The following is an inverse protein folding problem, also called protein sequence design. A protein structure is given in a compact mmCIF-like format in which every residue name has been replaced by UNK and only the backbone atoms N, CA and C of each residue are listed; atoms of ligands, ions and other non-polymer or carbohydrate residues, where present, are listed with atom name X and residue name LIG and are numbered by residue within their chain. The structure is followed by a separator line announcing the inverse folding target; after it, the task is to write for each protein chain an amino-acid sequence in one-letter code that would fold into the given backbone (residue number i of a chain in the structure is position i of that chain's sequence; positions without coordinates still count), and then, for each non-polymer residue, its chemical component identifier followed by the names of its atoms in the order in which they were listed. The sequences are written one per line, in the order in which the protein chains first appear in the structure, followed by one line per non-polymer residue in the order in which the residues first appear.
data_IF_532870571113
#
_entry.id   IF_532870571113
#
_cell.length_a   1.000
_cell.length_b   1.000
_cell.length_c   1.000
_cell.angle_alpha   90.00
_cell.angle_beta   90.00
_cell.angle_gamma   90.00
#
_symmetry.space_group_name_H-M   'P 1'
#
loop_
_entity.id
_entity.type
_entity.pdbx_description
1 polymer ?
#
# COMPACT_ATOMS: atom_id res chain seq x y z
N UNK A 1 13.61 -48.98 13.21
CA UNK A 1 13.22 -49.06 14.38
C UNK A 1 13.12 -48.25 15.18
N UNK A 2 11.92 -48.64 15.82
CA UNK A 2 11.09 -47.39 16.77
C UNK A 2 11.23 -47.49 18.00
N UNK A 3 11.41 -46.22 18.26
CA UNK A 3 11.87 -46.15 20.20
C UNK A 3 10.53 -45.94 20.63
N UNK A 4 10.84 -47.29 21.58
CA UNK A 4 9.74 -47.48 22.97
C UNK A 4 10.06 -46.19 24.17
N UNK A 5 9.55 -45.36 23.89
CA UNK A 5 9.06 -44.72 25.60
C UNK A 5 8.41 -45.47 26.56
N UNK A 6 8.47 -45.63 27.68
CA UNK A 6 8.37 -46.12 28.75
C UNK A 6 7.80 -45.33 29.71
N UNK A 7 6.12 -45.19 30.02
CA UNK A 7 5.66 -44.63 31.04
C UNK A 7 4.91 -46.17 31.73
N UNK A 8 5.06 -45.87 33.04
CA UNK A 8 4.34 -47.09 33.83
C UNK A 8 4.36 -48.21 33.67
N UNK A 9 5.55 -49.17 32.45
CA UNK A 9 6.04 -50.46 32.61
C UNK A 9 4.97 -51.44 31.88
N UNK A 10 4.07 -50.64 30.85
CA UNK A 10 3.39 -50.78 29.87
C UNK A 10 3.90 -50.74 28.48
N UNK A 11 4.14 -51.29 27.77
CA UNK A 11 4.78 -51.11 26.54
C UNK A 11 2.94 -50.43 25.19
N UNK A 12 3.02 -49.46 24.65
CA UNK A 12 2.00 -48.78 23.80
C UNK A 12 3.09 -48.65 22.54
N UNK A 13 2.28 -48.92 21.40
CA UNK A 13 2.48 -48.72 19.86
C UNK A 13 2.23 -47.52 19.79
N UNK A 14 2.48 -46.15 19.70
CA UNK A 14 2.18 -45.09 19.74
C UNK A 14 2.00 -45.42 17.88
N UNK A 15 1.46 -44.92 16.71
CA UNK A 15 1.86 -44.59 15.70
C UNK A 15 2.58 -43.23 15.70
N UNK A 16 3.87 -42.75 15.02
CA UNK A 16 4.38 -41.72 14.63
C UNK A 16 4.14 -41.91 13.56
N UNK A 17 2.55 -40.93 13.78
CA UNK A 17 1.84 -40.15 12.77
C UNK A 17 1.59 -38.72 12.88
N UNK A 18 1.29 -38.21 14.08
CA UNK A 18 1.05 -36.79 15.09
C UNK A 18 0.96 -36.93 16.15
N UNK A 19 1.75 -35.94 17.29
CA UNK A 19 1.65 -35.94 18.56
C UNK A 19 0.86 -34.96 18.36
N UNK A 20 -0.40 -35.33 18.34
CA UNK A 20 -1.71 -33.84 19.17
C UNK A 20 -1.33 -33.76 20.48
N UNK A 21 -1.16 -32.45 20.44
CA UNK A 21 -1.17 -31.39 22.18
C UNK A 21 -2.74 -30.93 21.81
N UNK A 22 -3.70 -31.18 22.64
CA UNK A 22 -4.68 -30.86 22.83
C UNK A 22 -4.61 -29.86 24.51
N UNK A 23 -4.62 -28.87 23.83
CA UNK A 23 -4.13 -27.31 25.06
C UNK A 23 -5.41 -27.56 25.82
N UNK A 24 -5.73 -28.18 27.06
CA UNK A 24 -6.47 -28.31 28.18
C UNK A 24 -6.48 -27.04 29.23
N UNK A 25 -7.06 -26.14 28.78
CA UNK A 25 -7.30 -24.49 29.87
C UNK A 25 -8.00 -25.26 31.12
N UNK A 26 -7.62 -25.38 32.47
CA UNK A 26 -8.13 -25.43 33.71
C UNK A 26 -9.08 -24.65 33.71
N UNK A 27 -10.34 -24.71 34.01
CA UNK A 27 -11.63 -23.35 34.07
C UNK A 27 -11.51 -21.94 34.86
N UNK A 28 -9.87 -21.60 35.07
CA UNK A 28 -9.55 -20.96 36.02
C UNK A 28 -9.34 -19.54 34.94
N UNK A 29 -10.61 -18.72 35.18
CA UNK A 29 -10.59 -16.77 34.99
C UNK A 29 -9.68 -16.05 34.73
N UNK A 30 -8.35 -15.96 35.45
CA UNK A 30 -7.25 -15.44 35.24
C UNK A 30 -6.90 -14.84 33.76
N UNK A 31 -7.10 -16.06 33.07
CA UNK A 31 -6.85 -15.80 31.35
C UNK A 31 -7.56 -14.72 30.82
N UNK A 32 -9.05 -14.87 31.17
CA UNK A 32 -9.70 -14.13 30.24
C UNK A 32 -10.36 -12.41 31.10
N UNK A 33 -9.61 -12.46 32.33
CA UNK A 33 -9.71 -11.31 32.99
C UNK A 33 -8.36 -10.55 32.37
N UNK A 34 -7.22 -11.31 32.16
CA UNK A 34 -6.22 -10.77 31.33
C UNK A 34 -6.46 -10.80 30.11
N UNK A 35 -7.04 -11.66 29.08
CA UNK A 35 -7.39 -11.02 27.75
C UNK A 35 -8.66 -9.57 27.73
N UNK A 36 -9.48 -9.79 28.96
CA UNK A 36 -10.25 -8.41 28.82
C UNK A 36 -9.22 -7.04 29.17
N UNK A 37 -8.37 -6.98 30.27
CA UNK A 37 -7.45 -6.22 30.66
C UNK A 37 -6.24 -5.96 29.35
N UNK A 38 -5.86 -7.08 28.59
CA UNK A 38 -5.34 -7.18 27.58
C UNK A 38 -5.65 -6.58 25.94
N UNK A 39 -6.80 -6.78 26.07
CA UNK A 39 -7.03 -6.32 24.73
C UNK A 39 -7.34 -5.10 24.98
N UNK A 40 -7.48 -4.64 25.84
CA UNK A 40 -7.82 -3.35 26.51
C UNK A 40 -6.43 -2.15 26.00
N UNK A 41 -5.60 -2.55 25.73
CA UNK A 41 -4.70 -1.92 24.72
C UNK A 41 -3.24 -2.34 24.32
N UNK A 42 -3.13 -3.66 24.86
CA UNK A 42 -1.66 -4.08 24.51
C UNK A 42 -1.68 -6.04 24.84
N UNK A 43 -1.92 -6.14 24.01
CA UNK A 43 -1.77 -7.63 23.17
C UNK A 43 0.02 -7.92 23.40
N UNK A 44 0.28 -8.57 24.19
CA UNK A 44 1.79 -8.69 23.93
C UNK A 44 2.83 -7.76 22.95
N UNK A 45 2.63 -6.64 23.32
CA UNK A 45 3.76 -5.43 22.68
C UNK A 45 4.84 -6.08 23.22
N UNK A 46 5.64 -7.14 22.40
CA UNK A 46 7.24 -7.58 22.50
C UNK A 46 8.05 -5.86 22.31
N UNK A 47 8.72 -5.43 22.93
CA UNK A 47 9.25 -4.44 23.16
C UNK A 47 10.65 -4.91 21.70
N UNK A 48 10.29 -4.67 20.61
CA UNK A 48 11.42 -4.86 19.61
C UNK A 48 11.98 -3.90 19.76
N UNK A 49 13.14 -3.57 20.16
CA UNK A 49 14.37 -2.12 20.24
C UNK A 49 14.35 -1.92 19.04
N UNK A 50 13.88 -2.46 17.51
CA UNK A 50 14.47 -2.30 16.47
C UNK A 50 13.53 -1.71 15.22
N UNK A 51 13.85 -0.25 15.04
CA UNK A 51 13.24 0.54 14.46
C UNK A 51 13.05 -0.09 13.13
N UNK A 52 11.72 -0.31 12.52
CA UNK A 52 10.88 -1.10 11.07
C UNK A 52 10.66 0.15 10.68
N UNK A 53 11.30 0.51 9.38
CA UNK A 53 10.76 1.55 8.81
C UNK A 53 10.11 1.07 7.45
N UNK A 54 8.70 1.76 6.88
CA UNK A 54 8.48 1.54 5.54
C UNK A 54 8.17 2.61 4.87
N UNK A 55 9.06 2.43 3.95
CA UNK A 55 9.37 3.58 2.42
C UNK A 55 8.54 2.39 1.26
N UNK A 56 7.92 3.29 0.58
CA UNK A 56 7.55 2.70 -0.24
C UNK A 56 6.26 2.38 -0.57
N UNK A 57 5.29 3.20 -1.57
CA UNK A 57 4.12 2.85 -1.86
C UNK A 57 4.37 3.00 -4.03
N UNK A 58 4.46 1.79 -4.42
CA UNK A 58 4.54 1.93 -5.77
C UNK A 58 5.95 2.08 -6.64
N UNK A 59 5.71 1.68 -7.81
CA UNK A 59 6.99 2.18 -8.98
C UNK A 59 6.36 1.93 -10.44
N UNK A 60 6.90 2.78 -11.39
CA UNK A 60 6.30 2.72 -12.55
C UNK A 60 5.17 3.03 -13.02
N UNK A 61 3.77 2.34 -14.10
CA UNK A 61 2.57 2.22 -14.01
C UNK A 61 1.91 1.90 -12.96
N UNK A 62 2.51 1.72 -11.78
CA UNK A 62 1.85 1.57 -10.10
C UNK A 62 2.27 2.78 -9.26
N UNK A 63 2.93 3.35 -9.88
CA UNK A 63 3.53 4.87 -8.99
C UNK A 63 2.05 6.01 -9.52
N UNK A 64 1.30 6.43 -8.23
CA UNK A 64 0.38 8.01 -8.52
C UNK A 64 1.24 8.61 -9.32
N UNK A 65 0.91 8.89 -10.51
CA UNK A 65 1.38 9.84 -11.17
C UNK A 65 0.53 11.60 -11.35
N UNK A 66 1.08 12.37 -11.03
CA UNK A 66 0.55 13.42 -11.15
C UNK A 66 -0.50 13.89 -12.27
N UNK A 67 -0.02 13.20 -13.55
CA UNK A 67 -0.82 13.59 -14.50
C UNK A 67 -2.26 12.33 -14.60
N UNK A 68 -2.75 11.42 -13.90
CA UNK A 68 -3.42 10.55 -13.58
C UNK A 68 -3.51 10.73 -12.31
N UNK A 69 -5.04 10.32 -12.15
CA UNK A 69 -5.89 10.02 -10.69
C UNK A 69 -5.76 8.35 -10.82
N UNK A 70 -5.46 8.14 -9.17
CA UNK A 70 -5.61 6.84 -8.55
C UNK A 70 -6.39 5.51 -9.02
N UNK A 71 -6.04 5.16 -9.99
CA UNK A 71 -6.64 3.90 -10.26
C UNK A 71 -6.65 2.50 -9.63
N UNK A 72 -7.72 1.09 -9.28
CA UNK A 72 -7.36 0.50 -9.16
C UNK A 72 -6.22 -0.65 -8.77
N UNK A 73 -5.31 -0.68 -9.56
CA UNK A 73 -3.93 -1.13 -9.30
C UNK A 73 -3.20 -0.55 -8.52
N UNK A 74 -3.68 0.60 -7.71
CA UNK A 74 -2.57 1.35 -6.65
C UNK A 74 -3.35 0.81 -5.25
N UNK A 75 -4.58 0.56 -5.70
CA UNK A 75 -5.50 0.35 -4.47
C UNK A 75 -4.47 -1.27 -3.74
N UNK A 76 -3.99 -2.19 -4.01
CA UNK A 76 -3.62 -2.66 -3.56
C UNK A 76 -2.38 -2.52 -2.70
N UNK A 77 -1.40 -2.33 -2.62
CA UNK A 77 0.05 -0.87 -2.48
C UNK A 77 -0.55 -0.71 -1.55
N UNK A 78 -1.50 0.35 -1.38
CA UNK A 78 -2.25 1.42 -0.55
C UNK A 78 -2.48 0.42 0.68
N UNK A 79 -3.56 -0.75 0.88
CA UNK A 79 -4.35 -1.35 2.09
C UNK A 79 -3.01 -2.21 2.43
N UNK A 80 -1.96 -3.12 1.43
CA UNK A 80 -1.29 -4.05 1.75
C UNK A 80 -0.29 -3.50 2.72
N UNK A 81 0.60 -2.37 2.10
CA UNK A 81 1.41 -1.31 2.78
C UNK A 81 0.76 -0.94 4.00
N UNK A 82 -0.53 -0.39 4.37
CA UNK A 82 -1.27 0.28 5.38
C UNK A 82 -1.05 -0.79 6.30
N UNK A 83 -1.70 -2.33 5.89
CA UNK A 83 -1.64 -3.47 6.80
C UNK A 83 -0.24 -3.52 7.54
N UNK A 84 0.70 -3.91 6.23
CA UNK A 84 2.48 -3.97 7.20
C UNK A 84 2.67 -3.13 8.34
N UNK A 85 2.05 -1.85 7.92
CA UNK A 85 2.98 -0.79 8.63
C UNK A 85 2.14 -0.58 10.26
N UNK A 86 0.64 -1.06 10.04
CA UNK A 86 -0.43 -1.06 11.29
C UNK A 86 0.34 -2.07 12.19
N UNK A 87 0.79 -3.45 11.57
CA UNK A 87 1.53 -4.53 11.95
C UNK A 87 2.69 -4.02 12.94
N UNK A 88 3.23 -3.74 12.18
CA UNK A 88 4.90 -2.95 12.63
C UNK A 88 4.46 -2.05 14.01
N UNK A 89 3.63 -1.43 13.20
CA UNK A 89 3.62 -0.37 14.75
C UNK A 89 3.30 -0.47 15.98
N UNK A 90 1.67 -2.06 15.75
CA UNK A 90 1.36 -2.79 16.97
C UNK A 90 2.54 -3.74 17.47
N UNK A 91 3.16 -4.03 17.10
CA UNK A 91 4.62 -4.81 17.31
C UNK A 91 5.83 -4.16 17.91
N UNK A 92 5.64 -2.45 17.93
CA UNK A 92 6.15 -1.57 18.99
C UNK A 92 7.32 -1.28 18.61
N UNK A 93 7.39 -1.18 16.98
CA UNK A 93 8.13 -0.38 15.77
C UNK A 93 8.03 0.78 15.16
N UNK A 94 8.90 1.99 15.45
CA UNK A 94 8.84 3.04 14.68
C UNK A 94 9.04 2.99 13.15
N UNK A 95 7.52 3.37 12.63
CA UNK A 95 7.13 3.09 11.43
C UNK A 95 7.09 4.76 11.10
N UNK A 96 7.62 4.85 9.44
CA UNK A 96 7.56 6.01 8.51
C UNK A 96 6.83 5.47 7.84
N UNK A 97 5.75 6.36 7.13
CA UNK A 97 5.17 5.44 6.14
C UNK A 97 5.22 7.15 4.89
N UNK A 98 6.10 6.31 4.00
CA UNK A 98 6.26 7.21 2.67
C UNK A 98 5.27 6.69 1.31
N UNK A 99 4.93 8.08 0.88
CA UNK A 99 4.32 7.58 -0.41
C UNK A 99 5.24 7.68 -1.88
N UNK A 100 5.86 7.42 -2.29
CA UNK A 100 6.71 7.96 -3.58
C UNK A 100 6.17 8.17 -4.81
N UNK A 101 5.82 9.55 -5.04
CA UNK A 101 5.06 10.08 -6.27
C UNK A 101 5.66 9.96 -7.65
N UNK A 102 5.15 9.69 -9.03
CA UNK A 102 5.29 9.64 -9.76
C UNK A 102 5.76 11.10 -10.55
N UNK A 103 6.49 11.88 -10.35
CA UNK A 103 6.46 13.13 -11.10
C UNK A 103 7.90 13.19 -11.91
N UNK A 104 8.36 13.11 -12.22
CA UNK A 104 9.92 12.85 -13.52
C UNK A 104 9.58 11.91 -14.60
N UNK A 105 9.81 12.24 -15.51
CA UNK A 105 9.70 11.22 -17.55
C UNK A 105 9.01 12.15 -17.80
N UNK A 106 8.64 11.67 -19.09
CA UNK A 106 8.31 12.15 -20.48
C UNK A 106 6.96 13.00 -20.37
N UNK A 107 5.86 12.33 -19.76
CA UNK A 107 4.61 12.65 -19.21
C UNK A 107 4.70 13.99 -18.72
N UNK A 108 5.47 13.98 -18.42
CA UNK A 108 5.56 15.59 -17.66
C UNK A 108 5.53 17.00 -18.61
N UNK A 109 6.77 16.49 -19.85
CA UNK A 109 6.63 17.15 -21.11
C UNK A 109 5.53 17.30 -21.26
N UNK A 110 4.46 16.29 -21.83
CA UNK A 110 2.92 16.13 -22.22
C UNK A 110 2.27 16.63 -21.59
N UNK A 111 2.33 16.91 -20.04
CA UNK A 111 1.33 17.64 -19.50
C UNK A 111 1.55 19.13 -19.17
N UNK A 112 2.99 19.68 -19.71
CA UNK A 112 2.99 21.12 -19.56
C UNK A 112 2.80 21.35 -21.20
N UNK A 113 2.99 21.04 -22.18
CA UNK A 113 2.31 21.23 -23.37
C UNK A 113 0.88 21.38 -23.27
N UNK A 114 0.27 20.21 -23.02
CA UNK A 114 -0.62 20.16 -22.77
C UNK A 114 -1.48 21.13 -21.92
N UNK A 115 -1.71 21.49 -21.35
CA UNK A 115 -1.61 23.07 -20.01
C UNK A 115 -1.55 24.35 -21.54
N UNK A 116 -0.51 24.33 -22.08
CA UNK A 116 0.08 25.46 -23.17
C UNK A 116 -1.17 25.32 -24.44
N UNK A 117 -1.73 23.64 -24.75
CA UNK A 117 -2.07 24.38 -25.64
C UNK A 117 -3.71 24.20 -25.67
N UNK A 118 -3.65 23.69 -24.40
CA UNK A 118 -5.73 24.04 -23.65
C UNK A 118 -5.90 25.45 -23.38
N UNK A 119 -4.40 26.39 -23.26
CA UNK A 119 -4.49 27.54 -22.81
C UNK A 119 -4.75 28.30 -21.44
N UNK A 120 -5.10 26.81 -20.45
CA UNK A 120 -5.30 27.02 -18.88
C UNK A 120 -4.57 27.92 -18.46
N UNK A 121 -5.80 28.60 -17.32
CA UNK A 121 -5.30 29.81 -16.85
C UNK A 121 -4.59 28.69 -15.38
N UNK A 122 -4.23 29.30 -14.46
CA UNK A 122 -4.23 28.98 -13.23
C UNK A 122 -5.43 28.95 -12.22
N UNK A 123 -6.45 30.19 -12.78
CA UNK A 123 -7.75 29.98 -11.95
C UNK A 123 -8.37 28.48 -12.27
N UNK A 124 -8.47 28.19 -13.66
CA UNK A 124 -9.01 27.05 -14.24
C UNK A 124 -8.39 25.98 -13.15
N UNK A 125 -7.34 25.77 -13.80
CA UNK A 125 -6.62 24.58 -12.98
C UNK A 125 -7.14 24.47 -11.20
N UNK A 126 -7.12 25.64 -10.66
CA UNK A 126 -7.07 25.24 -9.52
C UNK A 126 -9.06 24.90 -9.03
N UNK A 127 -10.10 25.01 -9.94
CA UNK A 127 -10.99 24.89 -9.82
C UNK A 127 -11.25 23.29 -9.78
N UNK A 128 -10.72 21.95 -10.77
CA UNK A 128 -10.94 21.22 -10.87
C UNK A 128 -9.58 20.68 -11.25
N UNK A 129 -8.45 20.36 -10.34
CA UNK A 129 -6.70 20.37 -10.49
C UNK A 129 -6.63 19.30 -11.34
N UNK A 130 -6.79 18.11 -10.84
CA UNK A 130 -6.74 16.48 -11.12
C UNK A 130 -7.34 16.35 -12.70
N UNK A 131 -8.64 16.57 -12.74
CA UNK A 131 -9.42 16.29 -13.99
C UNK A 131 -8.91 17.11 -15.35
N UNK A 132 -8.31 18.53 -14.61
CA UNK A 132 -8.08 19.83 -15.67
C UNK A 132 -6.70 19.29 -16.24
N UNK A 133 -5.65 18.93 -15.05
CA UNK A 133 -4.52 18.23 -15.74
C UNK A 133 -4.46 17.07 -16.53
N UNK A 134 -5.50 16.22 -15.88
CA UNK A 134 -5.38 14.74 -16.60
C UNK A 134 -6.04 15.06 -17.99
N UNK A 135 -6.87 16.00 -18.56
CA UNK A 135 -7.86 16.22 -20.04
C UNK A 135 -6.48 17.34 -20.80
N UNK A 136 -5.69 18.17 -20.22
CA UNK A 136 -4.69 18.59 -20.93
C UNK A 136 -3.77 17.53 -21.25
N UNK A 137 -3.30 16.51 -19.91
CA UNK A 137 -2.10 15.36 -20.37
C UNK A 137 -2.87 14.60 -21.81
N UNK A 138 -4.03 14.29 -21.77
CA UNK A 138 -4.95 13.40 -22.53
C UNK A 138 -4.56 14.26 -24.06
N UNK A 139 -5.17 15.44 -24.54
CA UNK A 139 -4.82 16.59 -25.44
C UNK A 139 -4.19 16.55 -25.72
N UNK A 140 -2.32 16.24 -24.99
CA UNK A 140 -0.97 16.62 -25.38
C UNK A 140 -0.94 15.01 -26.22
N UNK A 141 -1.28 14.06 -25.78
CA UNK A 141 -0.99 12.44 -26.10
C UNK A 141 -1.28 12.73 -27.54
N UNK A 142 -3.29 13.34 -27.72
CA UNK A 142 -3.53 13.11 -29.19
C UNK A 142 -2.47 14.18 -30.25
N UNK A 143 -2.43 15.02 -29.55
CA UNK A 143 -1.51 16.30 -30.22
C UNK A 143 -0.43 15.50 -30.99
N UNK A 144 0.45 14.77 -29.75
CA UNK A 144 1.31 14.14 -30.38
C UNK A 144 1.24 13.06 -31.22
N UNK A 145 0.37 12.27 -31.00
CA UNK A 145 -0.39 11.78 -32.14
C UNK A 145 -0.21 11.90 -33.64
N UNK A 146 -1.10 12.83 -33.59
CA UNK A 146 -1.47 13.60 -34.95
C UNK A 146 0.01 14.48 -35.19
N UNK A 147 0.33 15.22 -34.94
CA UNK A 147 1.85 16.11 -35.08
C UNK A 147 2.97 15.63 -34.62
N UNK A 148 4.01 14.26 -34.88
CA UNK A 148 4.91 13.93 -34.32
C UNK A 148 6.09 15.08 -33.77
N UNK A 149 6.29 15.61 -34.29
CA UNK A 149 6.53 16.89 -34.04
C UNK A 149 6.54 18.16 -32.55
N UNK A 150 5.27 17.92 -32.08
CA UNK A 150 4.63 18.12 -31.02
C UNK A 150 5.60 17.04 -29.46
N UNK A 151 5.91 15.71 -30.10
CA UNK A 151 6.94 15.17 -29.28
C UNK A 151 8.20 15.84 -28.68
N UNK A 152 8.62 15.93 -29.71
CA UNK A 152 9.81 17.45 -29.49
C UNK A 152 9.61 18.09 -29.10
N UNK A 153 8.97 19.18 -28.89
CA UNK A 153 8.52 20.01 -28.41
C UNK A 153 8.02 20.02 -26.77
N UNK A 154 7.36 18.95 -26.16
CA UNK A 154 6.86 18.39 -24.78
C UNK A 154 8.66 17.87 -24.46
N UNK A 155 9.32 17.30 -25.19
CA UNK A 155 10.47 16.83 -24.67
C UNK A 155 11.53 17.71 -24.13
N UNK A 156 11.91 19.36 -25.14
CA UNK A 156 12.43 20.66 -24.85
C UNK A 156 12.13 20.83 -23.70
N UNK A 157 10.70 20.55 -23.65
CA UNK A 157 9.66 21.75 -22.22
C UNK A 157 10.44 20.83 -20.93
N UNK A 158 10.30 19.35 -20.89
CA UNK A 158 10.90 18.45 -19.89
C UNK A 158 12.46 18.90 -19.77
N UNK A 159 13.13 18.87 -20.48
CA UNK A 159 14.59 19.14 -20.49
C UNK A 159 15.00 20.47 -20.06
N UNK A 160 14.33 21.17 -20.26
CA UNK A 160 14.22 22.57 -19.58
C UNK A 160 13.94 22.73 -17.77
N UNK A 161 12.82 22.08 -17.29
CA UNK A 161 12.94 21.83 -15.62
C UNK A 161 13.37 20.66 -15.44
N UNK A 162 14.43 19.54 -16.14
CA UNK A 162 15.19 19.16 -15.60
C UNK A 162 16.78 20.20 -15.43
N UNK A 163 17.03 20.85 -16.56
CA UNK A 163 18.19 21.87 -15.98
C UNK A 163 17.19 22.92 -14.77
N UNK A 164 16.42 23.40 -14.49
CA UNK A 164 16.22 23.79 -13.24
C UNK A 164 16.30 25.43 -13.85
N UNK A 165 15.58 25.54 -15.31
CA UNK A 165 16.07 26.74 -15.88
C UNK A 165 14.52 27.55 -16.32
N UNK A 166 13.72 26.73 -15.51
CA UNK A 166 12.20 27.21 -16.21
C UNK A 166 11.20 27.58 -14.45
N UNK A 167 10.72 29.04 -15.12
CA UNK A 167 9.62 29.33 -14.58
C UNK A 167 8.52 28.40 -14.09
N UNK A 168 7.94 27.22 -15.06
CA UNK A 168 7.72 25.95 -14.52
C UNK A 168 7.45 25.64 -13.50
N UNK A 169 8.89 25.23 -12.55
CA UNK A 169 8.76 24.98 -11.59
C UNK A 169 7.83 25.24 -10.30
N UNK A 170 7.88 26.18 -10.12
CA UNK A 170 6.61 26.78 -9.22
C UNK A 170 5.20 26.48 -9.42
N UNK A 171 4.71 26.18 -10.67
CA UNK A 171 3.72 25.76 -11.18
C UNK A 171 3.25 24.22 -11.13
N UNK A 172 4.76 23.40 -10.94
CA UNK A 172 4.81 22.10 -11.21
C UNK A 172 4.59 21.84 -9.32
N UNK A 173 5.26 22.94 -8.54
CA UNK A 173 5.02 22.17 -6.87
C UNK A 173 3.75 22.99 -6.92
N UNK A 174 3.19 23.43 -7.58
CA UNK A 174 1.08 23.85 -6.91
C UNK A 174 0.34 22.89 -7.68
N UNK A 175 1.28 21.92 -8.89
CA UNK A 175 0.47 20.77 -9.51
C UNK A 175 0.65 19.32 -8.67
N UNK A 176 1.87 19.57 -7.79
CA UNK A 176 1.77 18.41 -6.66
C UNK A 176 1.07 18.49 -5.41
N UNK A 177 0.83 19.66 -5.45
CA UNK A 177 0.28 20.32 -3.91
C UNK A 177 -1.27 19.83 -4.07
N UNK A 178 -2.17 19.99 -5.02
CA UNK A 178 -3.37 19.53 -5.85
C UNK A 178 -3.48 18.11 -5.83
N UNK A 179 -2.26 17.19 -6.07
CA UNK A 179 -2.46 16.14 -6.22
C UNK A 179 -2.54 15.47 -4.95
N UNK A 180 -1.75 15.64 -3.87
CA UNK A 180 -1.19 15.51 -2.26
C UNK A 180 -2.68 15.73 -1.85
N UNK A 181 -3.42 16.44 -1.91
CA UNK A 181 -4.72 16.86 -1.36
C UNK A 181 -6.06 15.81 -1.82
N UNK A 182 -6.18 15.63 -3.07
CA UNK A 182 -7.08 14.96 -3.56
C UNK A 182 -6.64 13.49 -2.93
N UNK A 183 -5.42 12.94 -2.88
CA UNK A 183 -4.58 11.97 -2.37
C UNK A 183 -5.24 11.41 -1.13
N UNK A 184 -4.88 12.71 -0.48
CA UNK A 184 -4.83 12.60 1.49
C UNK A 184 -6.46 12.13 1.52
N UNK A 185 -7.27 12.92 0.82
CA UNK A 185 -8.76 12.89 0.92
C UNK A 185 -9.29 11.55 0.98
N UNK A 186 -8.72 10.77 -0.05
CA UNK A 186 -9.00 9.09 -0.97
C UNK A 186 -7.85 8.66 0.25
N UNK A 187 -6.84 8.53 0.44
CA UNK A 187 -6.61 8.11 1.75
C UNK A 187 -7.18 8.09 2.89
N UNK A 188 -7.43 9.27 3.55
CA UNK A 188 -8.33 8.72 4.57
C UNK A 188 -9.27 7.93 5.04
N UNK A 189 -10.51 8.29 3.34
CA UNK A 189 -11.57 7.07 3.40
C UNK A 189 -11.17 5.92 3.27
N UNK A 190 -9.77 5.17 2.73
CA UNK A 190 -9.31 3.95 3.29
C UNK A 190 -8.65 3.56 4.32
N UNK A 191 -8.89 5.03 5.35
CA UNK A 191 -7.85 4.86 6.81
C UNK A 191 -6.49 4.52 7.01
N UNK A 192 -6.26 5.69 5.75
CA UNK A 192 -4.22 5.55 5.48
C UNK A 192 -3.92 6.87 5.88
N UNK A 193 -2.61 7.21 6.54
CA UNK A 193 -2.00 8.48 6.52
C UNK A 193 -0.81 8.13 6.61
N UNK A 194 -0.19 8.98 5.47
CA UNK A 194 1.21 8.85 5.13
C UNK A 194 1.74 10.10 5.96
N UNK A 195 3.26 9.62 6.93
CA UNK A 195 3.86 10.48 7.02
C UNK A 195 5.29 11.44 6.37
N UNK A 196 5.21 11.05 4.87
CA UNK A 196 5.77 12.11 4.07
C UNK A 196 5.22 11.64 2.53
N UNK A 197 5.30 12.78 1.82
CA UNK A 197 5.02 12.62 0.42
C UNK A 197 6.32 12.73 -0.22
N UNK A 198 7.08 12.10 -1.36
CA UNK A 198 8.28 12.25 -2.02
C UNK A 198 8.15 12.33 -3.59
N UNK A 199 8.80 12.01 -4.42
CA UNK A 199 9.10 12.75 -5.55
C UNK A 199 10.14 12.65 -6.21
N UNK A 200 9.83 11.13 -7.58
CA UNK A 200 10.70 11.02 -8.54
C UNK A 200 11.78 11.93 -8.53
N UNK A 201 11.42 13.41 -8.90
CA UNK A 201 11.97 15.12 -9.12
C UNK A 201 13.19 15.40 -8.35
N UNK A 202 12.55 14.65 -7.03
CA UNK A 202 13.57 15.33 -5.86
C UNK A 202 14.79 14.92 -5.61
N UNK A 203 15.15 13.57 -6.86
CA UNK A 203 16.18 12.79 -6.81
C UNK A 203 16.74 13.31 -8.32
N UNK A 204 17.15 14.85 -8.66
CA UNK A 204 17.38 15.59 -9.40
C UNK A 204 18.88 14.82 -10.06
N UNK A 205 19.60 16.04 -11.08
CA UNK A 205 20.88 15.82 -11.32
C UNK A 205 22.12 15.48 -10.71
N UNK A 206 21.97 16.65 -9.41
CA UNK A 206 23.43 16.95 -8.59
C UNK A 206 22.21 15.63 -7.29
N UNK A 207 21.91 14.74 -6.93
CA UNK A 207 21.65 13.63 -5.96
C UNK A 207 22.38 12.66 -6.99
N UNK A 208 21.84 12.77 -8.43
CA UNK A 208 21.97 11.61 -9.22
C UNK A 208 23.42 11.57 -9.29
N UNK A 209 24.12 12.53 -9.19
CA UNK A 209 25.68 13.08 -9.80
C UNK A 209 26.65 12.22 -8.39
N UNK A 210 26.26 12.57 -7.16
CA UNK A 210 27.11 12.17 -6.17
C UNK A 210 26.98 10.58 -6.26
N UNK A 211 25.15 9.57 -6.57
CA UNK A 211 25.49 8.63 -6.46
C UNK A 211 26.52 7.39 -7.80
N UNK A 212 26.50 8.33 -8.81
CA UNK A 212 27.39 7.86 -9.98
C UNK A 212 28.83 7.44 -9.53
N UNK A 213 29.24 8.88 -8.86
CA UNK A 213 30.86 9.30 -8.05
C UNK A 213 30.99 8.14 -7.40
N UNK A 214 29.73 7.60 -6.54
CA UNK A 214 29.74 6.99 -5.48
C UNK A 214 29.94 5.59 -6.01
N UNK A 215 29.46 4.87 -6.85
CA UNK A 215 29.04 3.84 -7.64
C UNK A 215 30.62 2.97 -8.87
N UNK A 216 31.02 5.02 -9.05
CA UNK A 216 32.21 4.52 -9.63
C UNK A 216 33.61 4.46 -8.51
N UNK A 217 33.47 5.32 -7.46
CA UNK A 217 34.88 4.71 -6.20
C UNK A 217 34.35 3.20 -5.60
N UNK A 218 33.39 2.64 -5.51
CA UNK A 218 33.38 0.98 -5.46
C UNK A 218 33.78 0.06 -6.54
N UNK A 219 34.02 0.52 -7.81
CA UNK A 219 34.11 0.11 -8.90
C UNK A 219 33.54 -0.54 -9.62
N UNK A 220 31.95 -0.25 -8.95
CA UNK A 220 30.70 -1.10 -9.83
C UNK A 220 29.98 -0.57 -11.44
N UNK A 221 30.44 0.94 -11.24
CA UNK A 221 29.64 1.09 -12.68
C UNK A 221 31.17 1.03 -14.00
N UNK A 222 30.13 0.81 -14.81
CA UNK A 222 31.35 0.30 -16.33
C UNK A 222 30.65 1.30 -17.08
N UNK A 223 31.54 2.05 -18.13
CA UNK A 223 31.17 2.58 -19.39
C UNK A 223 30.86 1.54 -20.55
N UNK A 224 30.12 1.81 -21.38
CA UNK A 224 29.87 0.84 -22.81
C UNK A 224 30.41 1.53 -23.68
N UNK A 225 30.67 0.74 -24.95
CA UNK A 225 31.19 1.58 -26.52
C UNK A 225 30.21 2.49 -27.02
N UNK A 226 28.77 1.94 -26.64
CA UNK A 226 27.51 2.96 -27.02
C UNK A 226 27.47 4.47 -26.26
N UNK A 227 27.87 4.39 -25.41
CA UNK A 227 27.66 5.79 -24.21
C UNK A 227 26.89 5.35 -23.01
N UNK A 228 26.71 4.10 -22.95
CA UNK A 228 26.00 3.15 -21.76
C UNK A 228 26.64 3.39 -20.42
N UNK A 229 25.94 3.89 -19.19
CA UNK A 229 26.34 3.35 -18.16
C UNK A 229 25.90 2.00 -17.71
N UNK A 230 26.46 0.95 -17.26
CA UNK A 230 25.16 -0.60 -16.69
C UNK A 230 26.74 -0.86 -15.37
N UNK A 231 26.03 -1.48 -14.43
CA UNK A 231 26.40 -2.37 -13.45
C UNK A 231 26.33 -3.80 -14.18
N UNK A 232 26.95 -4.56 -13.67
CA UNK A 232 26.80 -5.97 -13.98
C UNK A 232 26.95 -7.22 -12.70
N UNK A 233 25.58 -7.38 -12.69
CA UNK A 233 25.26 -8.32 -11.78
C UNK A 233 25.39 -9.90 -12.52
N UNK A 234 25.36 -10.60 -11.24
CA UNK A 234 25.86 -12.49 -11.46
C UNK A 234 25.60 -12.81 -12.98
N UNK A 235 24.38 -12.74 -13.49
CA UNK A 235 23.60 -13.06 -14.62
C UNK A 235 23.21 -12.08 -15.54
N UNK A 236 23.47 -10.39 -15.10
CA UNK A 236 22.59 -9.58 -15.70
C UNK A 236 23.58 -8.45 -16.18
N UNK A 237 23.32 -7.14 -16.93
CA UNK A 237 23.78 -5.99 -16.93
C UNK A 237 22.94 -4.82 -17.07
N UNK A 238 22.50 -4.20 -15.69
CA UNK A 238 21.71 -3.26 -15.72
C UNK A 238 22.13 -2.16 -15.94
N UNK A 239 20.96 -1.89 -17.13
CA UNK A 239 21.75 -0.22 -17.28
C UNK A 239 21.29 0.74 -16.32
N UNK A 240 22.10 1.65 -15.76
CA UNK A 240 21.98 2.83 -15.16
C UNK A 240 21.81 4.33 -15.40
N UNK A 241 22.72 4.35 -16.54
CA UNK A 241 22.80 5.60 -17.28
C UNK A 241 22.29 5.74 -18.76
N UNK A 242 21.52 5.84 -19.58
CA UNK A 242 21.90 6.16 -21.28
C UNK A 242 23.22 6.30 -22.22
N UNK A 243 22.59 6.21 -23.45
CA UNK A 243 23.71 6.90 -24.19
C UNK A 243 23.52 8.23 -24.16
N UNK A 244 22.42 9.30 -24.13
CA UNK A 244 21.92 10.41 -23.90
C UNK A 244 22.94 11.04 -22.22
N UNK A 245 23.17 10.13 -22.18
CA UNK A 245 23.65 10.78 -20.45
C UNK A 245 22.38 11.17 -19.15
N UNK A 246 21.11 10.54 -19.63
CA UNK A 246 20.29 10.46 -18.90
C UNK A 246 19.94 9.49 -17.84
N UNK A 247 19.93 9.42 -16.65
CA UNK A 247 19.15 8.61 -15.38
C UNK A 247 18.28 7.73 -15.66
N UNK A 248 18.56 6.12 -15.71
CA UNK A 248 17.09 5.48 -15.62
C UNK A 248 16.45 5.48 -14.29
N UNK A 249 15.57 4.58 -14.04
CA UNK A 249 14.68 4.83 -12.79
C UNK A 249 15.31 4.01 -11.56
N UNK A 250 16.13 3.20 -12.02
CA UNK A 250 16.66 2.73 -10.83
C UNK A 250 17.50 3.51 -10.02
N UNK A 251 18.49 4.10 -10.80
CA UNK A 251 19.37 5.30 -10.30
C UNK A 251 18.77 6.48 -9.42
N UNK A 252 17.95 6.83 -9.75
CA UNK A 252 17.16 7.41 -8.61
C UNK A 252 16.44 6.82 -7.83
N UNK A 253 16.41 5.58 -8.06
CA UNK A 253 15.46 4.84 -7.01
C UNK A 253 16.98 4.61 -5.46
N UNK A 254 18.08 4.51 -6.25
CA UNK A 254 19.17 4.15 -5.42
C UNK A 254 19.30 5.12 -4.52
N UNK A 255 19.75 6.85 -4.88
CA UNK A 255 19.35 8.01 -4.59
C UNK A 255 18.26 8.00 -3.95
N UNK A 256 17.10 7.92 -3.81
CA UNK A 256 16.26 7.71 -2.70
C UNK A 256 16.56 6.85 -1.50
N UNK A 257 16.87 5.75 -1.85
CA UNK A 257 17.36 4.77 -0.89
C UNK A 257 18.62 5.02 0.36
N UNK A 258 19.77 5.99 -0.87
CA UNK A 258 20.26 6.71 0.50
C UNK A 258 20.25 7.71 1.24
N UNK A 259 19.54 8.41 0.70
CA UNK A 259 18.38 10.02 1.34
C UNK A 259 17.54 9.41 2.48
N UNK A 260 16.86 8.33 2.00
CA UNK A 260 16.01 7.88 3.13
C UNK A 260 17.13 7.69 4.57
N UNK A 261 17.97 7.09 3.99
CA UNK A 261 18.46 6.37 5.18
C UNK A 261 19.62 7.27 5.95
N UNK A 262 20.19 8.72 5.36
CA UNK A 262 20.57 9.59 5.86
C UNK A 262 19.85 10.23 6.56
N UNK A 263 18.26 10.30 6.23
CA UNK A 263 17.27 11.03 7.02
C UNK A 263 16.88 10.51 8.23
N UNK A 264 16.85 9.09 8.42
CA UNK A 264 16.11 8.39 9.32
C UNK A 264 16.48 7.04 9.64
N UNK A 265 17.82 6.60 9.03
CA UNK A 265 18.56 5.63 9.72
C UNK A 265 17.65 4.32 9.48
N UNK A 266 16.87 3.67 8.82
CA UNK A 266 16.44 3.15 8.93
C UNK A 266 16.94 1.73 9.12
N UNK A 267 16.56 0.53 9.83
CA UNK A 267 17.39 -0.92 9.87
C UNK A 267 16.46 -1.78 8.84
N UNK A 268 15.01 -1.55 7.98
CA UNK A 268 14.36 -2.07 7.40
C UNK A 268 14.00 -1.05 6.44
N UNK A 269 13.61 -1.69 5.06
CA UNK A 269 13.25 -0.42 4.38
C UNK A 269 12.32 -1.14 3.32
N UNK A 270 11.08 -1.44 3.02
CA UNK A 270 10.20 -2.30 2.59
C UNK A 270 9.21 -1.55 1.53
N UNK A 271 9.15 -1.67 0.26
CA UNK A 271 8.91 -1.45 -0.83
C UNK A 271 7.59 -2.34 -1.07
N UNK A 272 6.45 -1.88 -1.23
CA UNK A 272 5.27 -2.68 -1.25
C UNK A 272 4.80 -2.35 -2.92
N UNK A 273 5.28 -2.90 -3.95
CA UNK A 273 4.92 -3.29 -5.18
C UNK A 273 4.94 -4.05 -6.20
N UNK A 274 3.81 -3.90 -6.80
CA UNK A 274 3.12 -4.80 -7.49
C UNK A 274 4.55 -6.10 -8.27
N UNK A 275 4.37 -7.12 -8.67
CA UNK A 275 4.97 -7.96 -8.63
C UNK A 275 6.04 -7.92 -10.25
N UNK A 276 5.57 -7.60 -11.29
CA UNK A 276 6.20 -7.43 -12.02
C UNK A 276 7.29 -6.66 -12.05
N UNK A 277 7.02 -5.90 -11.28
CA UNK A 277 8.65 -5.01 -10.55
C UNK A 277 9.49 -5.86 -10.18
N UNK A 278 9.50 -6.73 -9.90
CA UNK A 278 10.64 -7.79 -8.83
C UNK A 278 12.11 -7.77 -9.40
N UNK A 279 12.29 -7.94 -11.05
CA UNK A 279 13.13 -8.04 -10.78
C UNK A 279 14.08 -6.50 -11.16
N UNK A 280 13.62 -5.02 -11.21
CA UNK A 280 13.82 -3.55 -10.31
C UNK A 280 14.31 -4.15 -9.32
N UNK A 281 13.81 -4.21 -7.94
CA UNK A 281 13.63 -4.12 -6.65
C UNK A 281 14.78 -5.10 -6.18
N UNK A 282 14.99 -6.43 -6.92
CA UNK A 282 16.15 -7.53 -6.74
C UNK A 282 17.10 -6.85 -7.24
N UNK A 283 17.76 -6.14 -8.26
CA UNK A 283 18.81 -5.40 -8.88
C UNK A 283 18.87 -4.09 -8.00
N UNK A 284 18.13 -3.79 -7.33
CA UNK A 284 18.33 -2.25 -6.45
C UNK A 284 18.88 -3.14 -5.00
N UNK A 285 18.44 -4.72 -4.91
CA UNK A 285 18.76 -4.84 -3.53
C UNK A 285 20.33 -5.18 -3.50
N UNK A 286 20.40 -5.65 -4.83
CA UNK A 286 21.98 -6.65 -5.43
C UNK A 286 23.00 -5.49 -5.45
N UNK A 287 22.50 -4.54 -5.88
CA UNK A 287 23.33 -2.99 -5.95
C UNK A 287 23.70 -2.06 -5.01
N UNK A 288 22.53 -2.26 -3.64
CA UNK A 288 23.05 -1.88 -1.92
C UNK A 288 23.76 -2.78 -1.25
N UNK A 289 24.12 -4.08 -2.44
CA UNK A 289 24.89 -5.00 -1.43
C UNK A 289 26.66 -4.89 -1.76
N UNK A 290 26.56 -4.83 -3.31
CA UNK A 290 27.66 -4.59 -4.08
C UNK A 290 28.51 -3.15 -3.66
N UNK A 291 27.26 -1.83 -3.07
CA UNK A 291 28.11 -0.54 -2.43
C UNK A 291 27.93 -0.95 -0.75
N UNK A 292 28.35 -2.18 -0.65
CA UNK A 292 28.64 -2.17 0.81
C UNK A 292 27.62 -1.76 2.06
N UNK A 293 26.36 -1.80 1.42
CA UNK A 293 25.62 -0.95 2.56
C UNK A 293 25.46 -1.26 3.85
N UNK A 294 25.75 -0.97 4.73
CA UNK A 294 25.29 -1.92 6.11
C UNK A 294 23.81 -1.83 6.36
N UNK A 295 23.00 -1.57 5.44
CA UNK A 295 21.53 -1.97 5.70
C UNK A 295 20.97 -2.47 4.34
N UNK A 296 21.97 -2.98 3.89
CA UNK A 296 21.20 -3.45 2.24
C UNK A 296 20.39 -5.01 2.64
N UNK A 297 20.67 -5.69 3.77
CA UNK A 297 19.80 -6.32 4.47
C UNK A 297 18.58 -6.04 5.26
N UNK A 298 18.69 -5.21 5.07
CA UNK A 298 16.73 -4.48 5.68
C UNK A 298 16.02 -4.08 4.93
N UNK A 299 16.33 -4.11 2.55
CA UNK A 299 15.74 -3.65 1.96
C UNK A 299 14.94 -5.03 1.53
N UNK A 300 13.62 -4.66 1.51
CA UNK A 300 12.60 -5.79 1.04
C UNK A 300 11.90 -5.22 0.03
N UNK A 301 11.23 -6.48 -0.81
CA UNK A 301 10.03 -6.07 -1.46
C UNK A 301 8.58 -6.81 -1.35
N UNK A 302 7.96 -6.58 -0.56
CA UNK A 302 6.67 -6.70 -0.56
C UNK A 302 5.88 -7.18 -1.78
N UNK A 303 5.86 -8.23 -2.56
CA UNK A 303 5.39 -8.04 -3.70
C UNK A 303 3.69 -8.60 -3.78
N UNK A 304 2.82 -8.37 -4.54
CA UNK A 304 1.26 -8.46 -4.78
C UNK A 304 0.78 -8.41 -6.22
N UNK A 305 0.33 -9.31 -6.40
CA UNK A 305 -0.41 -9.86 -7.91
C UNK A 305 -1.07 -8.45 -8.54
N UNK A 306 -1.70 -8.33 -9.74
CA UNK A 306 -2.39 -7.83 -10.18
C UNK A 306 -4.25 -8.13 -9.94
N UNK A 307 -4.99 -6.94 -10.04
CA UNK A 307 -6.48 -6.44 -9.83
C UNK A 307 -6.82 -6.77 -11.49
N UNK A 308 -7.67 -7.46 -12.12
CA UNK A 308 -8.17 -7.73 -13.36
C UNK A 308 -9.55 -7.12 -13.32
N UNK A 309 -10.39 -6.42 -14.59
CA UNK A 309 -11.48 -6.40 -14.44
C UNK A 309 -11.86 -4.97 -13.61
N UNK A 310 -11.32 -4.59 -12.31
CA UNK A 310 -11.83 -3.72 -11.63
C UNK A 310 -12.32 -2.36 -12.22
N UNK A 311 -13.56 -2.14 -12.57
CA UNK A 311 -14.47 -1.01 -13.19
C UNK A 311 -15.68 -1.05 -12.41
N UNK A 312 -16.61 -0.46 -12.74
CA UNK A 312 -18.21 0.79 -12.14
C UNK A 312 -18.89 -0.81 -12.84
N UNK A 313 -19.87 -0.91 -12.30
CA UNK A 313 -20.91 -1.41 -12.88
C UNK A 313 -21.56 -1.81 -13.98
N UNK A 314 -20.98 0.04 -14.85
CA UNK A 314 -21.41 0.25 -16.38
C UNK A 314 -20.44 -0.19 -17.23
N UNK A 315 -19.13 -0.74 -16.72
CA UNK A 315 -17.78 -1.16 -17.43
C UNK A 315 -17.31 -0.16 -18.29
N UNK A 316 -16.98 0.81 -17.66
CA UNK A 316 -16.21 2.04 -18.16
C UNK A 316 -14.40 1.72 -17.44
N UNK A 317 -13.26 2.33 -17.62
CA UNK A 317 -12.34 2.80 -16.90
C UNK A 317 -12.56 3.44 -15.85
N UNK A 318 -12.19 3.29 -14.75
CA UNK A 318 -12.80 3.86 -13.29
C UNK A 318 -11.87 3.70 -12.69
N UNK A 319 -11.81 5.16 -11.81
CA UNK A 319 -10.46 5.65 -10.77
C UNK A 319 -11.09 4.75 -9.77
N UNK A 320 -10.29 4.80 -8.53
CA UNK A 320 -10.31 4.55 -7.03
C UNK A 320 -11.80 5.20 -6.69
N UNK A 321 -11.89 6.67 -6.99
CA UNK A 321 -12.99 7.62 -6.02
C UNK A 321 -14.48 6.86 -6.77
N UNK A 322 -14.34 6.53 -7.67
CA UNK A 322 -15.94 5.83 -8.13
C UNK A 322 -16.19 4.71 -8.01
N UNK A 323 -15.46 3.94 -8.05
CA UNK A 323 -15.22 2.20 -7.44
C UNK A 323 -15.81 2.25 -5.95
N UNK A 324 -14.93 3.30 -4.88
CA UNK A 324 -15.76 3.27 -3.75
C UNK A 324 -16.80 3.94 -3.77
N UNK A 325 -17.39 5.17 -4.06
CA UNK A 325 -18.52 5.53 -4.54
C UNK A 325 -19.46 4.47 -5.21
N UNK A 326 -19.48 3.93 -6.29
CA UNK A 326 -20.38 2.46 -6.62
C UNK A 326 -20.66 1.52 -5.30
N UNK A 327 -19.54 1.18 -4.33
CA UNK A 327 -19.53 0.26 -3.62
C UNK A 327 -20.45 1.34 -2.05
N UNK A 328 -20.41 2.42 -2.03
CA UNK A 328 -21.72 3.28 -1.22
C UNK A 328 -23.07 2.81 -1.61
N UNK A 329 -22.63 3.64 -3.22
CA UNK A 329 -24.08 3.25 -3.70
C UNK A 329 -24.68 1.86 -3.56
N UNK A 330 -24.03 1.01 -3.44
CA UNK A 330 -24.83 -0.28 -3.92
C UNK A 330 -24.72 -0.73 -2.11
N UNK A 331 -24.31 -0.75 -1.38
CA UNK A 331 -25.03 -0.68 0.15
C UNK A 331 -26.12 0.13 0.63
N UNK A 332 -26.34 1.19 -0.12
CA UNK A 332 -27.36 1.84 0.34
C UNK A 332 -28.66 1.49 -0.60
N UNK A 333 -28.52 0.54 -1.68
CA UNK A 333 -29.73 -0.75 -2.38
C UNK A 333 -30.09 -1.37 -1.33
N UNK A 334 -28.56 -2.05 -1.22
CA UNK A 334 -28.73 -3.43 -0.05
C UNK A 334 -30.09 -2.61 1.65
N UNK A 335 -29.49 -1.88 1.97
CA UNK A 335 -30.15 -1.47 3.33
C UNK A 335 -31.53 -1.37 3.21
N UNK A 336 -31.78 -0.36 1.60
CA UNK A 336 -33.37 -0.53 1.70
C UNK A 336 -34.21 -1.54 1.63
N UNK A 337 -33.59 -2.72 0.81
CA UNK A 337 -34.56 -3.93 0.37
C UNK A 337 -34.13 -5.28 1.73
N UNK A 338 -33.49 -4.47 2.62
CA UNK A 338 -33.09 -5.72 3.91
C UNK A 338 -34.26 -5.34 4.68
N UNK A 339 -35.12 -6.18 5.07
CA UNK A 339 -36.74 -6.15 6.28
C UNK A 339 -36.02 -6.35 7.51
N UNK A 340 -34.87 -6.10 8.06
CA UNK A 340 -34.47 -6.11 8.90
C UNK A 340 -33.35 -5.19 9.84
N UNK A 341 -33.12 -4.30 8.67
CA UNK A 341 -32.42 -3.02 8.94
C UNK A 341 -33.17 -2.07 10.08
N UNK A 342 -32.73 -1.33 10.92
CA UNK A 342 -33.20 -0.34 11.89
C UNK A 342 -33.20 1.07 10.95
N UNK A 343 -35.08 1.51 11.30
CA UNK A 343 -35.06 2.98 10.35
C UNK A 343 -34.01 4.15 10.70
N UNK A 344 -33.07 4.08 12.47
CA UNK A 344 -32.48 5.20 12.20
C UNK A 344 -31.44 5.50 11.65
N UNK A 345 -30.79 4.54 10.65
CA UNK A 345 -29.85 4.39 9.74
C UNK A 345 -29.66 4.15 8.56
N UNK A 346 -30.85 3.64 7.78
CA UNK A 346 -31.31 3.76 6.83
C UNK A 346 -30.70 4.97 5.97
N UNK A 347 -30.13 4.61 4.50
CA UNK A 347 -29.68 5.57 4.10
C UNK A 347 -28.75 6.91 4.36
N UNK A 348 -28.06 6.33 5.39
CA UNK A 348 -26.45 7.56 6.02
C UNK A 348 -25.66 7.11 5.28
N UNK A 349 -25.45 8.24 4.42
CA UNK A 349 -24.17 8.41 3.73
C UNK A 349 -22.79 7.94 4.28
N UNK A 350 -22.45 8.23 5.63
CA UNK A 350 -21.65 7.84 6.05
C UNK A 350 -21.69 5.95 6.72
N UNK A 351 -22.46 5.88 7.35
CA UNK A 351 -22.61 4.16 7.05
C UNK A 351 -22.50 3.47 6.23
N UNK A 352 -23.50 3.96 4.95
CA UNK A 352 -22.82 3.45 3.81
C UNK A 352 -21.29 3.56 3.47
N UNK A 353 -20.50 4.39 2.94
CA UNK A 353 -19.43 4.61 2.80
C UNK A 353 -18.37 3.75 3.73
N UNK A 354 -18.76 3.59 5.15
CA UNK A 354 -17.73 2.67 5.80
C UNK A 354 -18.22 1.36 5.30
N UNK A 355 -19.28 0.84 5.34
CA UNK A 355 -19.84 -0.32 5.32
C UNK A 355 -18.90 -0.83 3.47
N UNK A 356 -18.77 0.16 2.41
CA UNK A 356 -18.85 -0.06 0.75
C UNK A 356 -17.89 0.12 0.98
N UNK A 357 -16.75 0.88 2.14
CA UNK A 357 -15.34 0.94 1.70
C UNK A 357 -14.67 -0.95 2.47
N UNK A 358 -14.97 -0.84 4.06
CA UNK A 358 -14.99 -2.29 4.21
C UNK A 358 -14.67 -3.34 3.28
N UNK A 359 -16.19 -3.41 2.66
CA UNK A 359 -16.02 -4.34 1.46
C UNK A 359 -15.22 -4.55 0.58
N UNK A 360 -14.59 -3.57 -0.35
CA UNK A 360 -13.67 -3.33 -1.07
C UNK A 360 -12.23 -3.98 -0.43
N UNK A 361 -11.71 -3.51 0.81
CA UNK A 361 -10.72 -3.63 1.26
C UNK A 361 -10.73 -5.02 1.53
N UNK A 362 -11.63 -5.45 2.59
CA UNK A 362 -11.50 -6.91 2.72
C UNK A 362 -11.70 -7.87 1.77
N UNK A 363 -12.85 -7.55 1.00
CA UNK A 363 -12.37 -8.34 -0.67
C UNK A 363 -10.82 -8.22 -1.49
N UNK A 364 -9.99 -7.72 -1.28
CA UNK A 364 -8.73 -7.34 -1.31
C UNK A 364 -7.79 -8.85 -0.68
N UNK A 365 -7.74 -7.90 0.74
CA UNK A 365 -7.21 -8.58 1.74
C UNK A 365 -7.24 -10.33 2.05
N UNK A 366 -8.78 -10.40 1.61
CA UNK A 366 -9.30 -12.00 1.90
C UNK A 366 -8.44 -12.80 0.64
N UNK A 367 -8.12 -12.22 -0.34
CA UNK A 367 -7.01 -12.86 -1.25
C UNK A 367 -5.56 -13.37 -1.00
N UNK A 368 -5.26 -14.21 -1.44
CA UNK A 368 -3.78 -14.56 -0.91
C UNK A 368 -2.73 -13.36 -2.20
N UNK A 369 -1.87 -12.78 -1.38
CA UNK A 369 -1.14 -11.38 -1.62
C UNK A 369 -0.21 -11.45 -2.96
N UNK A 370 -0.01 -12.79 -2.92
CA UNK A 370 1.13 -13.27 -4.55
C UNK A 370 0.09 -13.59 -5.98
N UNK A 371 -1.44 -14.18 -5.65
CA UNK A 371 -2.35 -14.27 -6.27
C UNK A 371 -3.17 -12.70 -7.63
N UNK A 372 -2.83 -12.95 -8.80
CA UNK A 372 -3.84 -12.18 -9.73
C UNK A 372 -5.32 -12.91 -9.18
N UNK A 373 -5.98 -11.74 -9.24
CA UNK A 373 -7.78 -12.10 -9.13
C UNK A 373 -8.68 -11.47 -10.31
N UNK A 374 -9.48 -11.60 -10.46
CA UNK A 374 -10.74 -10.62 -11.47
C UNK A 374 -11.65 -10.19 -10.12
N UNK A 375 -11.84 -8.67 -10.25
CA UNK A 375 -12.53 -8.09 -9.79
C UNK A 375 -14.22 -8.42 -10.25
N UNK A 376 -15.52 -8.66 -8.97
CA UNK A 376 -16.00 -9.34 -9.28
C UNK A 376 -17.34 -8.22 -8.21
N UNK A 377 -18.51 -7.67 -8.92
CA UNK A 377 -19.31 -6.91 -8.01
C UNK A 377 -20.50 -7.46 -7.14
N UNK A 378 -20.46 -8.95 -7.77
CA UNK A 378 -21.35 -9.72 -7.11
C UNK A 378 -20.99 -10.13 -5.85
N UNK A 379 -19.55 -11.22 -5.98
CA UNK A 379 -18.37 -10.97 -4.36
C UNK A 379 -18.00 -10.33 -3.81
N UNK A 380 -18.41 -8.99 -3.45
CA UNK A 380 -17.47 -8.05 -2.62
C UNK A 380 -18.57 -7.57 -1.85
N UNK A 381 -20.11 -7.39 -1.93
CA UNK A 381 -20.91 -6.95 -1.27
C UNK A 381 -21.59 -8.37 -0.52
N UNK A 382 -21.70 -9.79 -0.81
CA UNK A 382 -22.17 -10.60 0.22
C UNK A 382 -22.19 -10.11 1.40
N UNK A 383 -23.57 -10.57 2.08
CA UNK A 383 -23.55 -10.65 3.23
C UNK A 383 -22.97 -11.94 4.04
N UNK A 384 -23.58 -12.79 2.81
CA UNK A 384 -23.19 -14.23 3.13
C UNK A 384 -21.48 -14.84 2.80
N UNK A 385 -20.93 -15.47 3.68
CA UNK A 385 -19.66 -15.65 3.68
C UNK A 385 -18.69 -14.90 4.16
N UNK A 386 -17.34 -15.29 4.02
CA UNK A 386 -16.42 -13.71 4.31
C UNK A 386 -16.20 -12.38 3.63
N UNK A 387 -17.12 -11.94 4.20
CA UNK A 387 -16.70 -10.16 3.56
C UNK A 387 -16.82 -9.47 4.65
N UNK A 388 -16.37 -7.78 4.00
CA UNK A 388 -16.32 -7.02 4.90
C UNK A 388 -17.25 -6.38 5.58
N UNK A 389 -18.52 -6.56 5.11
CA UNK A 389 -19.77 -6.43 5.74
C UNK A 389 -20.40 -7.32 6.84
N UNK A 390 -19.84 -8.31 6.90
CA UNK A 390 -20.26 -9.48 7.66
C UNK A 390 -19.06 -8.87 9.23
N UNK A 391 -17.73 -8.53 8.80
CA UNK A 391 -17.39 -8.42 10.01
C UNK A 391 -17.80 -7.27 10.64
N UNK A 392 -18.34 -5.95 10.01
CA UNK A 392 -18.47 -4.96 10.29
C UNK A 392 -20.24 -5.12 11.13
N UNK A 393 -20.90 -6.12 10.84
CA UNK A 393 -22.09 -6.38 10.94
C UNK A 393 -22.08 -7.38 12.46
N UNK A 394 -21.07 -8.03 12.49
CA UNK A 394 -20.71 -8.76 13.77
C UNK A 394 -20.08 -7.63 14.56
N UNK A 395 -19.22 -6.92 14.07
CA UNK A 395 -18.57 -5.52 15.49
C UNK A 395 -20.11 -4.87 15.51
N UNK A 396 -20.80 -4.46 15.28
CA UNK A 396 -22.15 -3.65 15.76
C UNK A 396 -23.34 -4.63 16.57
N UNK A 397 -23.14 -5.92 15.76
CA UNK A 397 -24.19 -6.87 16.88
C UNK A 397 -23.18 -6.99 18.38
N UNK A 398 -22.05 -7.35 18.54
CA UNK A 398 -21.39 -7.25 19.51
C UNK A 398 -21.22 -6.18 20.86
N UNK A 399 -21.33 -4.82 20.05
CA UNK A 399 -21.27 -3.58 20.38
C UNK A 399 -22.46 -3.15 20.83
N UNK A 400 -23.68 -3.56 20.19
CA UNK A 400 -25.19 -3.28 20.75
C UNK A 400 -25.72 -4.64 21.84
N UNK A 401 -25.16 -5.87 21.66
CA UNK A 401 -25.56 -6.75 22.99
C UNK A 401 -24.46 -6.29 23.97
N UNK A 402 -23.32 -5.18 24.59
CA UNK A 402 -22.71 -4.81 25.21
C UNK A 402 -23.41 -3.56 25.69
N UNK A 403 -23.45 -2.57 24.76
CA UNK A 403 -24.73 -1.26 25.18
C UNK A 403 -26.40 -1.93 25.78
N UNK A 404 -26.72 -3.19 25.61
CA UNK A 404 -27.91 -3.41 26.03
C UNK A 404 -27.92 -4.39 27.75
N UNK A 405 -26.58 -4.69 28.20
CA UNK A 405 -26.15 -5.30 28.97
C UNK A 405 -25.40 -4.43 30.12
N UNK A 406 -24.63 -3.32 29.48
CA UNK A 406 -23.55 -2.71 30.33
C UNK A 406 -24.59 -1.69 31.25
N UNK A 407 -24.69 -2.14 32.62
CA UNK A 407 -25.20 -1.27 33.77
C UNK A 407 -24.45 -0.33 34.31
N UNK A 408 -23.61 0.42 33.57
CA UNK A 408 -23.05 1.23 34.25
C UNK A 408 -21.64 1.07 34.67
N UNK A 409 -21.33 -0.12 34.67
CA UNK A 409 -19.66 -0.79 35.15
C UNK A 409 -18.97 -0.51 33.93
N UNK A 410 -17.65 -0.01 34.10
CA UNK A 410 -16.89 -0.33 33.18
C UNK A 410 -16.47 -1.45 32.68
N UNK A 411 -16.51 -2.01 31.08
CA UNK A 411 -16.38 -3.56 31.18
C UNK A 411 -14.90 -4.11 31.52
N UNK A 412 -13.66 -3.19 32.19
CA UNK A 412 -12.68 -3.78 32.94
C UNK A 412 -13.18 -4.49 33.88
N UNK A 413 -14.13 -3.91 34.84
CA UNK A 413 -14.85 -4.17 36.05
C UNK A 413 -15.19 -5.63 36.15
N UNK A 414 -15.47 -6.17 34.97
CA UNK A 414 -16.65 -6.89 35.14
C UNK A 414 -16.10 -8.59 35.49
N UNK A 415 -16.08 -9.07 36.50
CA UNK A 415 -15.72 -10.46 36.99
C UNK A 415 -16.41 -11.63 36.63
N UNK A 416 -15.82 -12.44 35.69
CA UNK A 416 -16.95 -12.82 34.68
C UNK A 416 -16.07 -14.45 35.27
N UNK A 417 -16.97 -15.46 35.90
CA UNK A 417 -17.02 -16.88 36.19
C UNK A 417 -16.34 -17.59 35.30
N UNK A 418 -15.16 -17.81 34.87
CA UNK A 418 -14.92 -18.92 33.26
C UNK A 418 -15.49 -20.13 33.84
N UNK A 419 -15.73 -20.70 34.71
CA UNK A 419 -16.47 -22.08 34.95
C UNK A 419 -17.47 -21.91 34.35
N UNK A 420 -18.75 -20.97 34.18
CA UNK A 420 -19.86 -20.81 33.68
C UNK A 420 -19.94 -20.91 31.50
N UNK A 421 -18.70 -21.42 31.56
CA UNK A 421 -18.31 -21.22 29.80
C UNK A 421 -18.00 -22.44 29.40
N UNK A 422 -18.34 -23.59 29.66
CA UNK A 422 -18.56 -24.94 28.99
C UNK A 422 -19.13 -25.46 27.96
N UNK A 423 -20.04 -24.78 26.96
CA UNK A 423 -20.60 -24.99 25.92
C UNK A 423 -19.45 -25.25 25.00
N UNK A 424 -19.55 -26.30 24.02
CA UNK A 424 -18.62 -26.25 22.89
C UNK A 424 -18.49 -24.91 22.10
N UNK A 425 -19.00 -24.25 21.93
CA UNK A 425 -18.64 -22.99 20.92
C UNK A 425 -18.23 -22.04 22.10
N UNK A 426 -18.20 -22.21 23.65
CA UNK A 426 -17.77 -21.11 24.35
C UNK A 426 -16.13 -21.53 24.42
N UNK A 427 -15.67 -22.67 24.20
CA UNK A 427 -14.74 -23.50 24.26
C UNK A 427 -13.67 -23.00 23.02
N UNK A 428 -14.56 -23.23 22.02
CA UNK A 428 -13.94 -23.18 20.66
C UNK A 428 -13.57 -21.42 20.57
N UNK A 429 -13.99 -20.65 20.83
CA UNK A 429 -13.90 -19.43 21.17
C UNK A 429 -12.28 -19.08 22.01
N UNK A 430 -12.09 -19.73 22.67
CA UNK A 430 -11.13 -19.45 23.65
C UNK A 430 -9.73 -20.31 23.07
N UNK A 431 -9.67 -21.24 22.33
CA UNK A 431 -8.50 -22.02 21.51
C UNK A 431 -8.08 -21.25 20.38
N UNK A 432 -8.94 -20.83 19.81
CA UNK A 432 -8.94 -19.90 18.16
C UNK A 432 -8.57 -18.26 18.65
#
# INVERSE_FOLDING_TARGET
MAQVSRIGGANFHIPMAALNFTYNKPSQTPELQVLAQYLGNKYDKASSPNGIELCGFGKGEHLINITTEMRSGHLRSTIIGNFVSNINEFLGNRVVRLNYLGDWGTQFGYLALGVQLKGLSPADIHNNPIKCLYEAYVHAYEAVRNDPKMHEVAMNIFSRMEQGTADDLHKWQEYRDYTVQELEELYRRLGVAFTGYEWESQYGVNKIRNVLEMMERYSILKDQTDGRKVVHLQHRTIPIVKSDGSGMYLLRDIAALLDRHDRFTFQKCFYVVENGQSDHFASLCDIAQLLQLPYANGIGHIKFGRIHGMSTRRGKVVFLKDILHEAQQLVREKQRDSPTTKTSSIDDPEVCDILGTSAVIINDLKQRRMKDYNFDWSKILRMEGDSGIKLQYTHCRLASLLQTQSSAEEILDIQCDGSSLMEPEALDLQIN
#
